data_IF_965705502273
#
_entry.id   IF_965705502273
#
_cell.length_a   1.000
_cell.length_b   1.000
_cell.length_c   1.000
_cell.angle_alpha   90.00
_cell.angle_beta   90.00
_cell.angle_gamma   90.00
#
_symmetry.space_group_name_H-M   'P 1'
#
loop_
_entity.id
_entity.type
_entity.pdbx_description
1 polymer ?
#
# COMPACT_ATOMS: atom_id res chain seq x y z
N UNK A 1 -24.39 -22.02 -19.73
CA UNK A 1 -23.10 -21.52 -19.23
C UNK A 1 -23.19 -20.26 -19.33
N UNK A 2 -23.28 -18.92 -18.27
CA UNK A 2 -22.25 -19.22 -17.24
C UNK A 2 -22.73 -18.58 -15.69
N UNK A 3 -22.33 -19.51 -14.92
CA UNK A 3 -23.41 -19.06 -13.42
C UNK A 3 -22.44 -17.44 -12.89
N UNK A 4 -23.35 -16.17 -13.33
CA UNK A 4 -22.85 -14.98 -12.73
C UNK A 4 -22.13 -15.15 -11.95
N UNK A 5 -20.77 -14.84 -12.28
CA UNK A 5 -19.06 -14.07 -11.58
C UNK A 5 -19.48 -13.06 -11.31
N UNK A 6 -20.11 -13.11 -9.58
CA UNK A 6 -20.05 -12.44 -8.75
C UNK A 6 -18.17 -12.26 -8.22
N UNK A 7 -17.79 -11.25 -8.37
CA UNK A 7 -16.29 -11.23 -8.18
C UNK A 7 -16.51 -11.06 -6.33
N UNK A 8 -15.71 -11.98 -6.00
CA UNK A 8 -16.00 -11.97 -4.40
C UNK A 8 -15.64 -10.55 -4.09
N UNK A 9 -15.67 -9.77 -3.33
CA UNK A 9 -15.32 -8.60 -2.62
C UNK A 9 -13.92 -8.40 -2.42
N UNK A 10 -13.58 -9.45 -1.32
CA UNK A 10 -11.62 -9.56 -1.42
C UNK A 10 -11.13 -9.48 -2.95
N UNK A 11 -11.40 -10.24 -4.16
CA UNK A 11 -10.73 -10.21 -5.45
C UNK A 11 -11.19 -9.12 -6.26
N UNK A 12 -12.35 -7.88 -5.62
CA UNK A 12 -12.41 -6.43 -5.91
C UNK A 12 -11.05 -5.66 -5.48
N UNK A 13 -10.75 -5.89 -3.93
CA UNK A 13 -10.06 -5.57 -3.68
C UNK A 13 -8.73 -5.80 -3.93
N UNK A 14 -8.25 -7.25 -4.10
CA UNK A 14 -7.08 -7.79 -4.12
C UNK A 14 -6.18 -7.04 -5.59
N UNK A 15 -7.09 -7.31 -6.44
CA UNK A 15 -6.95 -7.00 -7.74
C UNK A 15 -6.56 -5.41 -8.35
N UNK A 16 -6.98 -4.53 -7.03
CA UNK A 16 -6.82 -3.14 -7.26
C UNK A 16 -5.90 -2.88 -6.19
N UNK A 17 -5.50 -3.66 -5.61
CA UNK A 17 -4.49 -3.12 -4.50
C UNK A 17 -3.25 -2.66 -5.21
N UNK A 18 -2.54 -2.58 -6.55
CA UNK A 18 -1.12 -2.23 -6.70
C UNK A 18 -1.97 -0.52 -7.23
N UNK A 19 -2.99 -0.24 -7.77
CA UNK A 19 -3.76 0.84 -8.48
C UNK A 19 -4.37 2.12 -7.31
N UNK A 20 -4.62 1.64 -6.54
CA UNK A 20 -5.76 2.48 -5.78
C UNK A 20 -4.88 2.68 -4.22
N UNK A 21 -5.17 4.02 -4.10
CA UNK A 21 -4.38 4.77 -3.26
C UNK A 21 -4.68 5.53 -2.12
N UNK A 22 -6.61 5.95 -1.73
CA UNK A 22 -7.65 5.85 -1.28
C UNK A 22 -8.65 5.11 -0.93
N UNK A 23 -8.76 5.06 0.47
CA UNK A 23 -10.14 4.61 0.89
C UNK A 23 -11.64 4.22 0.63
N UNK A 24 -11.36 5.36 -0.39
CA UNK A 24 -13.03 6.46 -1.05
C UNK A 24 -12.83 5.40 -2.31
N UNK A 25 -11.36 5.08 -3.45
CA UNK A 25 -11.54 4.74 -4.28
C UNK A 25 -11.74 2.86 -4.37
N UNK A 26 -11.24 2.30 -2.74
CA UNK A 26 -12.08 1.11 -2.93
C UNK A 26 -13.35 0.55 -2.58
N UNK A 27 -14.32 1.84 -2.28
CA UNK A 27 -15.61 1.98 -1.80
C UNK A 27 -16.14 2.35 -3.18
N UNK A 28 -15.67 2.84 -4.25
CA UNK A 28 -16.24 3.24 -5.40
C UNK A 28 -16.04 1.82 -6.22
N UNK A 29 -14.98 1.55 -6.62
CA UNK A 29 -14.45 0.06 -6.98
C UNK A 29 -15.89 -1.21 -6.47
N UNK A 30 -15.77 -1.19 -5.21
CA UNK A 30 -16.99 -2.48 -4.78
C UNK A 30 -18.20 -1.91 -4.65
N UNK A 31 -19.05 -0.64 -5.42
CA UNK A 31 -20.26 -0.74 -5.56
C UNK A 31 -21.27 -1.06 -4.52
N UNK A 32 -20.56 -1.25 -3.21
CA UNK A 32 -21.95 -1.20 -1.93
C UNK A 32 -21.52 0.28 -0.99
N UNK A 33 -22.56 0.43 -0.35
CA UNK A 33 -22.32 1.52 0.67
C UNK A 33 -21.36 1.71 1.30
N UNK A 34 -20.85 2.75 1.96
CA UNK A 34 -19.54 3.00 2.88
C UNK A 34 -19.73 2.17 4.10
N UNK A 35 -21.08 2.40 4.99
CA UNK A 35 -21.22 1.30 6.30
C UNK A 35 -21.07 -0.07 5.68
N UNK A 36 -21.63 -0.73 4.50
CA UNK A 36 -21.44 -2.23 4.55
C UNK A 36 -20.20 -2.61 4.11
N UNK A 37 -19.18 -1.67 3.28
CA UNK A 37 -18.03 -1.54 2.74
C UNK A 37 -17.04 -1.65 3.91
N UNK A 38 -17.09 -0.77 5.41
CA UNK A 38 -16.43 -0.92 6.19
C UNK A 38 -16.73 -2.35 7.25
N UNK A 39 -17.48 -2.51 7.45
CA UNK A 39 -18.24 -3.69 8.07
C UNK A 39 -17.12 -5.00 7.25
N UNK A 40 -17.68 -5.17 5.81
CA UNK A 40 -17.45 -6.49 4.88
C UNK A 40 -15.89 -6.60 4.88
N UNK A 41 -15.02 -5.31 5.34
CA UNK A 41 -13.82 -5.21 4.72
C UNK A 41 -13.08 -5.61 6.20
N UNK A 42 -13.43 -5.32 7.02
CA UNK A 42 -12.84 -5.83 8.42
C UNK A 42 -13.26 -7.18 8.74
N UNK A 43 -14.37 -7.90 8.30
CA UNK A 43 -14.82 -9.38 8.07
C UNK A 43 -13.57 -10.23 7.35
N UNK A 44 -13.55 -9.69 6.44
CA UNK A 44 -12.71 -10.45 5.68
C UNK A 44 -11.32 -10.23 5.33
N UNK A 45 -10.37 -8.84 5.79
CA UNK A 45 -9.23 -8.27 5.58
C UNK A 45 -9.11 -8.68 7.40
N UNK A 46 -9.74 -8.58 8.41
CA UNK A 46 -9.17 -8.73 10.23
C UNK A 46 -8.79 -7.40 10.42
N UNK A 47 -8.59 -6.06 9.06
CA UNK A 47 -8.19 -4.80 9.65
C UNK A 47 -8.88 -3.63 8.67
N UNK A 48 -9.03 -2.28 9.60
CA UNK A 48 -9.27 -1.39 8.69
C UNK A 48 -8.53 -1.15 7.21
N UNK A 49 -9.29 -0.81 6.28
CA UNK A 49 -9.01 -0.25 5.12
C UNK A 49 -8.12 0.90 4.77
N UNK A 50 -7.85 2.07 5.88
CA UNK A 50 -7.25 2.49 6.20
C UNK A 50 -5.39 1.90 6.60
N UNK A 51 -5.59 1.05 7.76
CA UNK A 51 -4.36 0.06 7.73
C UNK A 51 -3.74 -0.71 6.62
N UNK A 52 -4.77 -1.46 6.01
CA UNK A 52 -4.40 -2.03 4.66
C UNK A 52 -4.13 -1.29 3.77
N UNK A 53 -4.66 0.04 3.61
CA UNK A 53 -4.08 0.40 2.49
C UNK A 53 -2.49 0.93 2.73
N UNK A 54 -2.33 1.82 3.89
CA UNK A 54 -1.36 2.03 4.39
C UNK A 54 0.17 0.93 4.53
N UNK A 55 -0.23 -0.30 4.75
CA UNK A 55 0.44 -1.76 4.67
C UNK A 55 0.60 -2.11 3.45
N UNK A 56 -0.27 -1.80 2.10
CA UNK A 56 0.64 -1.80 0.67
C UNK A 56 0.96 -0.86 0.46
N UNK A 57 0.85 0.66 0.78
CA UNK A 57 1.63 1.74 0.61
C UNK A 57 3.30 1.25 1.04
N UNK A 58 3.35 0.86 1.89
CA UNK A 58 4.96 0.21 2.80
C UNK A 58 5.14 -1.08 1.81
N UNK A 59 4.60 -2.05 1.67
CA UNK A 59 5.29 -2.79 0.96
C UNK A 59 5.53 -2.44 -0.76
N UNK A 60 4.94 -1.64 -1.55
CA UNK A 60 5.11 -0.77 -2.62
C UNK A 60 6.43 -0.09 -2.57
N UNK A 61 6.72 0.62 -1.34
CA UNK A 61 8.29 1.37 -1.27
C UNK A 61 9.24 0.65 -0.59
N UNK A 62 8.77 -0.22 -0.15
CA UNK A 62 9.76 -1.51 0.34
C UNK A 62 10.30 -1.94 -0.82
N UNK A 63 9.43 -2.31 -2.21
CA UNK A 63 9.63 -3.26 -2.99
C UNK A 63 10.23 -2.34 -4.04
N UNK A 64 10.08 -1.14 -4.66
CA UNK A 64 10.75 -0.27 -5.32
C UNK A 64 12.18 -0.17 -4.94
N UNK A 65 12.27 0.47 -3.46
CA UNK A 65 13.28 1.02 -2.82
C UNK A 65 14.73 -0.50 -3.04
N UNK A 66 14.27 -1.40 -4.10
CA UNK A 66 14.94 -2.81 -4.17
C UNK A 66 15.34 -2.16 -5.56
N UNK A 67 14.96 -1.40 -6.43
CA UNK A 67 15.52 -1.77 -7.51
C UNK A 67 16.77 -0.96 -7.75
N UNK A 68 17.82 -1.54 -8.76
CA UNK A 68 18.89 -0.77 -8.87
C UNK A 68 19.37 0.64 -9.64
N UNK A 69 19.78 1.14 -9.15
CA UNK A 69 19.67 2.33 -9.38
C UNK A 69 18.74 3.19 -8.97
N UNK A 70 18.03 3.14 -8.05
CA UNK A 70 17.21 3.83 -6.95
C UNK A 70 17.84 4.97 -6.27
N UNK A 71 17.19 6.29 -6.13
CA UNK A 71 17.79 7.10 -5.91
C UNK A 71 16.43 7.74 -4.63
N UNK A 72 16.99 8.20 -3.40
CA UNK A 72 15.85 8.61 -2.26
C UNK A 72 15.05 9.83 -3.26
N UNK A 73 15.38 10.64 -4.28
CA UNK A 73 14.58 11.49 -4.89
C UNK A 73 13.61 10.80 -5.94
N UNK A 74 14.24 9.86 -6.44
CA UNK A 74 13.18 8.74 -7.26
C UNK A 74 11.82 8.23 -6.21
N UNK A 75 12.60 7.64 -5.47
CA UNK A 75 11.89 6.93 -4.45
C UNK A 75 10.80 7.48 -3.81
N UNK A 76 11.12 8.84 -3.46
CA UNK A 76 10.21 9.96 -2.73
C UNK A 76 9.07 10.70 -3.80
N UNK A 77 9.38 10.59 -5.27
CA UNK A 77 8.61 10.87 -6.09
C UNK A 77 7.33 9.64 -6.50
N UNK A 78 8.13 8.56 -6.86
CA UNK A 78 7.32 7.33 -7.26
C UNK A 78 6.46 6.91 -5.84
N UNK A 79 6.58 7.45 -4.34
CA UNK A 79 5.67 6.97 -3.58
C UNK A 79 4.50 8.06 -3.40
N UNK A 80 4.66 9.23 -4.21
CA UNK A 80 3.85 10.56 -4.18
C UNK A 80 4.14 11.75 -3.41
N UNK A 81 5.52 11.87 -2.63
CA UNK A 81 5.97 12.60 -1.96
C UNK A 81 6.39 13.81 -2.64
N UNK A 82 5.82 15.04 -2.30
CA UNK A 82 5.83 16.27 -2.85
C UNK A 82 7.60 17.10 -2.20
N UNK A 83 7.57 16.71 -1.27
CA UNK A 83 8.75 17.20 0.10
C UNK A 83 9.43 16.22 0.45
N UNK A 84 11.23 16.75 0.28
CA UNK A 84 12.16 15.37 1.17
C UNK A 84 11.68 15.67 2.55
N UNK A 85 11.38 16.84 3.43
CA UNK A 85 11.11 16.38 5.14
C UNK A 85 10.01 15.77 4.94
N UNK A 86 8.92 15.67 4.36
CA UNK A 86 7.85 14.90 4.73
C UNK A 86 8.03 13.50 4.21
N UNK A 87 9.11 13.15 2.78
CA UNK A 87 9.50 11.60 2.97
C UNK A 87 10.20 11.20 3.98
N UNK A 88 10.61 12.03 4.60
CA UNK A 88 11.74 11.65 5.72
C UNK A 88 11.18 10.99 6.87
N UNK A 89 10.37 11.95 7.53
CA UNK A 89 9.35 12.08 8.64
C UNK A 89 9.02 10.55 8.19
N UNK A 90 8.11 10.28 7.13
CA UNK A 90 7.47 9.10 6.48
C UNK A 90 8.32 7.80 6.73
N UNK A 91 9.11 7.73 6.44
CA UNK A 91 10.18 6.83 6.63
C UNK A 91 10.57 6.40 7.90
N UNK A 92 10.88 7.90 8.85
CA UNK A 92 11.35 7.09 9.91
C UNK A 92 9.95 6.78 10.56
N UNK A 93 8.90 7.47 10.39
CA UNK A 93 7.70 6.67 11.40
C UNK A 93 7.65 5.11 11.36
N UNK A 94 7.34 4.85 9.71
CA UNK A 94 6.89 3.48 9.15
C UNK A 94 7.92 2.34 9.14
N UNK A 95 8.94 3.14 9.11
CA UNK A 95 10.44 2.03 8.90
C UNK A 95 11.09 2.43 9.66
N UNK A 96 11.04 2.85 10.30
CA UNK A 96 12.47 3.08 11.57
C UNK A 96 13.66 3.77 10.86
N UNK A 97 13.77 4.06 9.53
CA UNK A 97 14.85 4.26 8.82
C UNK A 97 14.88 6.04 8.11
N UNK A 98 15.95 6.48 7.60
CA UNK A 98 15.96 7.17 6.90
C UNK A 98 15.58 6.59 5.65
N UNK A 99 15.30 7.77 4.40
CA UNK A 99 15.10 7.03 3.18
C UNK A 99 16.54 6.59 2.38
N UNK A 100 17.69 7.07 2.60
CA UNK A 100 18.90 6.58 2.36
C UNK A 100 18.97 4.77 3.15
N UNK A 101 18.82 4.80 4.23
CA UNK A 101 19.12 3.59 5.09
C UNK A 101 17.86 2.58 4.24
N UNK A 102 16.36 2.78 3.74
CA UNK A 102 15.83 2.08 3.36
C UNK A 102 15.93 1.52 2.22
N UNK A 103 16.76 2.27 1.30
CA UNK A 103 16.77 1.81 -0.11
C UNK A 103 18.16 1.32 0.28
N UNK A 104 19.08 1.26 0.94
CA UNK A 104 20.66 0.18 1.17
C UNK A 104 19.99 -1.02 1.93
N UNK A 105 18.96 -1.07 2.94
CA UNK A 105 18.84 -2.67 3.69
C UNK A 105 17.58 -2.96 2.60
N UNK A 106 16.67 -2.73 1.87
CA UNK A 106 16.16 -3.05 0.91
C UNK A 106 16.58 -3.80 0.02
N UNK A 107 18.30 -3.56 -0.51
CA UNK A 107 19.00 -4.22 -1.28
C UNK A 107 19.45 -5.38 -0.68
N UNK A 108 19.74 -5.12 0.71
CA UNK A 108 20.36 -6.03 1.25
C UNK A 108 19.41 -7.09 1.54
N UNK A 109 17.78 -7.48 1.73
CA UNK A 109 17.25 -8.08 1.70
C UNK A 109 16.66 -8.17 2.51
N UNK A 110 17.29 -7.13 4.01
CA UNK A 110 17.08 -7.13 5.45
C UNK A 110 15.85 -6.51 5.55
N UNK A 111 14.82 -6.06 5.14
CA UNK A 111 13.47 -4.92 5.26
C UNK A 111 12.91 -6.48 5.68
N UNK A 112 12.14 -7.01 6.67
CA UNK A 112 10.96 -7.67 6.78
C UNK A 112 9.52 -6.85 7.15
N UNK A 113 8.53 -6.85 5.78
CA UNK A 113 7.74 -5.93 6.22
C UNK A 113 6.72 -7.43 6.73
N UNK A 114 6.13 -7.13 7.64
CA UNK A 114 5.22 -7.84 8.50
C UNK A 114 3.83 -8.12 7.98
N UNK A 115 3.88 -9.56 6.79
CA UNK A 115 2.61 -9.87 6.75
C UNK A 115 1.65 -9.93 7.06
#
# INVERSE_FOLDING_TARGET
MAKYYRPNFRNIITSNQAKVRTVKELIELTKVSKTVFYRRFFEEFGMSAKQWLQQKQLERIAFKATFPGMTTRKLMTDSGFKSAPQFHTFCKHNFGLTPCELIRRSREGEIILKS
#
